data_IF_487981450979
#
_entry.id   IF_487981450979
#
_cell.length_a   1.000
_cell.length_b   1.000
_cell.length_c   1.000
_cell.angle_alpha   90.00
_cell.angle_beta   90.00
_cell.angle_gamma   90.00
#
_symmetry.space_group_name_H-M   'P 1'
#
loop_
_entity.id
_entity.type
_entity.pdbx_description
1 polymer ?
#
# COMPACT_ATOMS: atom_id res chain seq x y z
N UNK A 1 21.79 -16.48 -2.09
CA UNK A 1 21.35 -14.93 -1.96
C UNK A 1 20.61 -15.15 -3.03
N UNK A 2 19.19 -14.40 -3.11
CA UNK A 2 17.84 -14.54 -3.82
C UNK A 2 18.14 -12.42 -3.67
N UNK A 3 18.49 -11.58 -5.03
CA UNK A 3 18.16 -10.15 -5.29
C UNK A 3 16.50 -10.29 -4.95
N UNK A 4 16.28 -8.74 -4.17
CA UNK A 4 14.87 -8.09 -3.86
C UNK A 4 14.57 -7.74 -5.08
N UNK A 5 13.19 -7.67 -5.76
CA UNK A 5 13.04 -6.32 -6.45
C UNK A 5 12.90 -4.98 -6.10
N UNK A 6 13.23 -4.97 -5.14
CA UNK A 6 12.99 -3.58 -4.77
C UNK A 6 11.80 -3.13 -3.79
N UNK A 7 10.96 -4.15 -3.66
CA UNK A 7 9.27 -3.30 -2.95
C UNK A 7 8.96 -4.02 -1.97
N UNK A 8 9.89 -4.30 -0.99
CA UNK A 8 10.08 -5.17 0.56
C UNK A 8 10.72 -4.36 1.15
N UNK A 9 10.11 -3.88 2.34
CA UNK A 9 10.13 -3.63 3.53
C UNK A 9 10.48 -4.39 4.91
N UNK A 10 10.95 -4.02 5.45
CA UNK A 10 11.04 -4.75 7.15
C UNK A 10 10.82 -3.70 7.61
N UNK A 11 10.09 -4.34 8.48
CA UNK A 11 9.11 -3.29 10.12
C UNK A 11 9.92 -3.77 11.39
N UNK A 12 10.21 -2.89 11.94
CA UNK A 12 11.07 -3.39 13.37
C UNK A 12 9.76 -2.91 14.15
N UNK A 13 10.34 -3.79 15.80
CA UNK A 13 9.42 -3.23 16.87
C UNK A 13 9.64 -1.58 17.29
N UNK A 14 8.41 -1.22 17.73
CA UNK A 14 8.75 0.19 18.35
C UNK A 14 9.21 0.14 19.69
N UNK A 15 10.32 0.84 19.36
CA UNK A 15 11.23 0.80 21.09
C UNK A 15 10.91 2.55 21.38
N UNK A 16 9.67 2.93 22.10
CA UNK A 16 9.06 4.45 22.46
C UNK A 16 8.47 5.11 21.71
N UNK A 17 8.45 6.68 21.84
CA UNK A 17 7.94 7.27 21.24
C UNK A 17 8.57 7.60 19.55
N UNK A 18 9.24 7.14 19.00
CA UNK A 18 10.10 7.21 17.79
C UNK A 18 9.06 6.75 16.67
N UNK A 19 9.53 7.30 15.84
CA UNK A 19 9.81 6.59 14.18
C UNK A 19 9.96 5.35 14.01
N UNK A 20 9.22 4.50 14.06
CA UNK A 20 9.35 2.43 13.14
C UNK A 20 10.32 3.04 12.31
N UNK A 21 11.79 2.59 12.45
CA UNK A 21 12.92 2.60 11.45
C UNK A 21 11.85 1.53 9.95
N UNK A 22 11.84 1.67 9.14
CA UNK A 22 11.94 0.34 8.20
C UNK A 22 12.98 0.60 7.06
N UNK A 23 13.55 -0.76 6.89
CA UNK A 23 14.71 -0.98 5.94
C UNK A 23 13.84 -1.86 4.47
N UNK A 24 14.89 -1.44 3.79
CA UNK A 24 14.50 -1.90 2.06
C UNK A 24 14.93 -3.55 2.55
N UNK A 25 14.41 -4.17 2.17
CA UNK A 25 15.08 -5.62 1.66
C UNK A 25 15.48 -5.46 0.31
N UNK A 26 17.08 -5.94 0.59
CA UNK A 26 17.74 -5.83 -0.57
C UNK A 26 18.28 -7.10 -1.37
N UNK A 27 18.02 -8.36 -0.58
CA UNK A 27 17.87 -9.31 -1.19
C UNK A 27 17.62 -10.49 0.02
N UNK A 28 17.29 -11.95 0.08
CA UNK A 28 16.89 -12.82 0.93
C UNK A 28 18.04 -14.05 0.99
N UNK A 29 17.96 -14.25 2.23
CA UNK A 29 19.58 -15.71 2.03
C UNK A 29 18.67 -16.86 2.00
N UNK A 30 19.61 -18.12 2.04
CA UNK A 30 19.16 -19.33 0.97
C UNK A 30 18.07 -19.86 2.00
N UNK A 31 18.13 -19.63 3.19
CA UNK A 31 17.04 -19.92 4.34
C UNK A 31 15.64 -19.02 3.77
N UNK A 32 15.58 -18.17 3.27
CA UNK A 32 14.46 -17.12 2.59
C UNK A 32 14.28 -15.79 3.53
N UNK A 33 15.45 -15.99 4.83
CA UNK A 33 15.55 -14.82 5.33
C UNK A 33 15.76 -12.94 4.89
N UNK A 34 15.39 -12.02 5.16
CA UNK A 34 15.28 -10.76 4.61
C UNK A 34 17.01 -10.30 4.93
N UNK A 35 17.60 -9.75 3.81
CA UNK A 35 18.62 -8.94 4.30
C UNK A 35 18.56 -7.85 4.03
N UNK A 36 18.92 -6.56 4.42
CA UNK A 36 19.03 -4.69 4.82
C UNK A 36 20.85 -4.50 4.66
N UNK A 37 20.84 -3.74 4.17
CA UNK A 37 22.08 -3.10 4.13
C UNK A 37 21.92 -1.99 5.45
N UNK A 38 22.73 -1.74 6.56
CA UNK A 38 22.94 -0.77 7.57
C UNK A 38 24.39 -0.92 7.71
N UNK A 39 24.80 0.62 7.45
CA UNK A 39 26.76 1.44 7.46
C UNK A 39 27.12 0.16 6.55
N UNK A 40 26.48 0.13 4.99
CA UNK A 40 27.58 -0.42 4.21
C UNK A 40 28.22 -1.92 4.01
N UNK A 41 27.19 -2.92 5.12
CA UNK A 41 27.25 -4.12 5.34
C UNK A 41 25.59 -5.09 5.12
N UNK A 42 25.54 -6.11 4.53
CA UNK A 42 24.73 -6.88 4.41
C UNK A 42 24.64 -7.33 5.55
N UNK A 43 23.58 -7.53 6.44
CA UNK A 43 22.79 -8.17 7.58
C UNK A 43 21.33 -8.72 7.24
N UNK A 44 21.51 -9.78 8.11
CA UNK A 44 20.14 -10.53 8.47
C UNK A 44 19.36 -9.40 9.33
N UNK A 45 18.28 -9.31 8.68
CA UNK A 45 17.35 -8.12 9.26
C UNK A 45 17.25 -8.16 11.06
N UNK A 46 16.88 -9.67 11.33
CA UNK A 46 16.98 -10.20 12.75
C UNK A 46 18.02 -9.72 13.13
N UNK A 47 18.72 -9.46 12.77
CA UNK A 47 20.25 -9.44 13.77
C UNK A 47 20.22 -7.53 14.21
N UNK A 48 19.55 -7.10 14.03
CA UNK A 48 19.21 -5.26 13.67
C UNK A 48 18.15 -4.97 15.07
N UNK A 49 17.09 -6.27 15.23
CA UNK A 49 16.26 -5.95 16.59
C UNK A 49 15.16 -6.87 16.01
N UNK A 50 14.35 -6.78 16.81
CA UNK A 50 13.05 -7.60 16.60
C UNK A 50 12.16 -7.11 15.03
N UNK A 51 11.81 -8.02 14.16
CA UNK A 51 10.82 -7.47 13.23
C UNK A 51 9.82 -8.06 13.15
N UNK A 52 8.74 -7.06 13.34
CA UNK A 52 7.29 -7.26 12.96
C UNK A 52 6.71 -7.30 11.94
N UNK A 53 7.22 -7.34 10.97
CA UNK A 53 6.80 -7.82 9.51
C UNK A 53 7.91 -7.53 8.45
N UNK A 54 7.27 -8.10 7.25
CA UNK A 54 7.76 -7.71 6.09
C UNK A 54 6.48 -7.16 5.38
N UNK A 55 6.81 -5.80 4.49
CA UNK A 55 6.15 -5.38 4.00
C UNK A 55 6.00 -5.71 2.50
N UNK A 56 5.29 -5.31 1.48
CA UNK A 56 5.57 -5.05 0.16
C UNK A 56 5.00 -3.71 0.31
N UNK A 57 6.02 -2.64 -0.08
CA UNK A 57 4.92 -1.16 -0.59
C UNK A 57 5.03 -1.60 -2.19
N UNK A 58 3.46 -1.20 -1.91
CA UNK A 58 2.99 -0.68 -3.85
C UNK A 58 4.24 -0.21 -4.25
N UNK A 59 4.77 -1.25 -5.78
CA UNK A 59 5.59 -0.55 -6.53
C UNK A 59 5.18 0.49 -6.92
N UNK A 60 6.51 1.52 -7.51
CA UNK A 60 6.80 3.15 -7.70
C UNK A 60 5.70 3.71 -8.69
N UNK A 61 5.46 4.48 -7.80
CA UNK A 61 4.25 5.29 -8.65
C UNK A 61 5.35 6.04 -10.08
N UNK A 62 4.81 5.29 -10.91
CA UNK A 62 4.83 6.10 -12.46
C UNK A 62 4.15 7.13 -13.18
N UNK A 63 2.93 7.30 -12.35
CA UNK A 63 2.08 8.40 -13.32
C UNK A 63 0.47 8.37 -11.78
N UNK A 64 -0.08 9.28 -12.45
CA UNK A 64 -1.36 9.59 -12.02
C UNK A 64 -2.47 10.00 -12.60
N UNK A 65 -3.39 9.61 -12.34
CA UNK A 65 -4.67 9.94 -13.73
C UNK A 65 -6.11 10.68 -12.32
N UNK A 66 -6.79 11.78 -13.25
CA UNK A 66 -7.56 12.18 -12.51
C UNK A 66 -8.70 11.67 -12.14
N UNK A 67 -9.28 11.79 -11.28
CA UNK A 67 -10.42 10.41 -10.40
C UNK A 67 -11.98 10.81 -11.02
N UNK A 68 -11.72 11.68 -11.98
CA UNK A 68 -13.02 11.96 -13.37
C UNK A 68 -14.00 11.66 -12.91
N UNK A 69 -14.65 11.66 -12.09
CA UNK A 69 -16.02 11.55 -11.46
C UNK A 69 -16.00 10.12 -11.02
N UNK A 70 -15.47 9.68 -11.14
CA UNK A 70 -15.49 8.62 -10.18
C UNK A 70 -15.84 8.11 -8.55
N UNK A 71 -16.66 7.69 -7.63
CA UNK A 71 -16.81 7.45 -6.51
C UNK A 71 -16.53 6.35 -6.45
N UNK A 72 -16.62 5.93 -4.65
CA UNK A 72 -16.25 4.66 -3.80
C UNK A 72 -16.91 4.93 -2.76
N UNK A 73 -18.07 3.86 -2.66
CA UNK A 73 -18.62 3.78 -1.21
C UNK A 73 -18.06 2.60 -0.22
N UNK A 74 -17.29 3.15 0.75
CA UNK A 74 -16.82 2.51 1.93
C UNK A 74 -17.67 2.41 2.82
N UNK A 75 -17.25 1.06 3.47
CA UNK A 75 -17.53 0.50 5.08
C UNK A 75 -16.45 0.00 6.10
N UNK A 76 -16.39 1.08 7.05
CA UNK A 76 -15.60 0.30 7.95
C UNK A 76 -15.60 -1.09 8.46
N UNK A 77 -14.78 -0.89 10.16
CA UNK A 77 -14.72 -2.52 10.87
C UNK A 77 -15.22 -2.05 11.58
N UNK A 78 -16.00 -0.77 12.16
CA UNK A 78 -17.13 -0.41 13.06
C UNK A 78 -18.45 -0.42 12.16
N UNK A 79 -18.54 -0.70 11.19
CA UNK A 79 -20.04 -0.52 10.19
C UNK A 79 -20.60 0.55 9.90
N UNK A 80 -19.49 1.82 10.07
CA UNK A 80 -19.92 2.86 9.03
C UNK A 80 -19.81 2.78 8.04
N UNK A 81 -20.25 3.55 7.32
CA UNK A 81 -20.64 4.03 6.19
C UNK A 81 -20.59 4.97 5.19
N UNK A 82 -19.88 5.43 4.23
CA UNK A 82 -19.92 6.74 3.64
C UNK A 82 -19.63 6.67 2.13
N UNK A 83 -19.74 7.51 1.26
CA UNK A 83 -19.66 7.93 -0.15
C UNK A 83 -18.50 8.76 -0.31
N UNK A 84 -17.23 8.99 -0.71
CA UNK A 84 -16.62 10.00 -1.26
C UNK A 84 -15.91 9.79 -2.81
N UNK A 85 -15.75 10.98 -3.08
CA UNK A 85 -15.29 11.14 -4.56
C UNK A 85 -13.72 10.61 -4.91
N UNK A 86 -13.32 9.80 -5.53
CA UNK A 86 -12.02 9.86 -5.99
C UNK A 86 -11.71 10.68 -6.56
N UNK A 87 -10.27 11.59 -6.01
CA UNK A 87 -9.64 12.57 -6.63
C UNK A 87 -8.58 12.25 -7.78
N UNK A 88 -7.96 10.63 -7.50
CA UNK A 88 -6.99 10.48 -8.29
C UNK A 88 -6.57 8.58 -8.40
N UNK A 89 -6.13 8.27 -9.65
CA UNK A 89 -5.68 6.90 -9.36
C UNK A 89 -3.96 7.37 -9.35
N UNK A 90 -3.19 6.57 -8.99
CA UNK A 90 -1.90 6.03 -8.73
C UNK A 90 -1.51 4.75 -10.03
N UNK A 91 -0.77 5.13 -10.59
CA UNK A 91 -0.50 4.89 -11.65
C UNK A 91 0.90 3.57 -10.85
N UNK A 92 1.19 2.82 -10.83
CA UNK A 92 2.38 2.02 -10.57
C UNK A 92 3.00 1.34 -11.32
N UNK A 93 4.72 0.89 -10.92
CA UNK A 93 5.09 0.58 -11.80
C UNK A 93 4.99 -1.19 -12.21
N UNK A 94 4.02 -1.89 -11.63
CA UNK A 94 3.33 -3.22 -11.66
C UNK A 94 2.20 -3.15 -12.10
N UNK A 95 1.92 -2.43 -12.90
CA UNK A 95 0.79 -2.00 -13.77
C UNK A 95 -0.44 -1.59 -12.67
N UNK A 96 -0.50 -1.92 -11.18
CA UNK A 96 -1.71 -1.99 -10.49
C UNK A 96 -2.18 -0.11 -10.14
N UNK A 97 -3.51 0.27 -10.52
CA UNK A 97 -3.77 1.16 -10.80
C UNK A 97 -4.72 1.27 -8.99
N UNK A 98 -4.25 2.73 -8.02
CA UNK A 98 -4.89 2.83 -7.06
C UNK A 98 -5.44 3.94 -6.41
N UNK A 99 -7.10 4.02 -6.44
CA UNK A 99 -7.55 5.29 -6.02
C UNK A 99 -7.12 5.89 -5.00
N UNK A 100 -7.29 7.13 -4.90
CA UNK A 100 -7.40 8.05 -4.16
C UNK A 100 -7.91 9.02 -3.67
N UNK A 101 -8.36 8.94 -2.53
CA UNK A 101 -8.94 9.64 -1.50
C UNK A 101 -8.05 10.94 -0.57
N UNK A 102 -9.16 11.72 0.23
CA UNK A 102 -8.36 12.70 1.17
C UNK A 102 -9.55 12.68 2.62
N UNK A 103 -8.85 12.97 3.67
CA UNK A 103 -9.10 13.08 4.82
C UNK A 103 -9.83 14.27 4.72
N UNK A 104 -10.57 14.86 6.00
CA UNK A 104 -11.19 16.29 6.33
C UNK A 104 -9.72 17.41 6.36
N UNK A 105 -8.83 16.57 6.29
CA UNK A 105 -7.13 18.25 6.21
C UNK A 105 -7.00 17.74 5.13
N UNK A 106 -7.37 17.37 3.89
CA UNK A 106 -6.85 17.53 2.82
C UNK A 106 -5.39 16.43 2.44
N UNK A 107 -4.85 15.20 3.54
CA UNK A 107 -4.14 14.61 3.03
C UNK A 107 -4.55 12.62 2.45
N UNK A 108 -3.95 12.60 1.10
CA UNK A 108 -4.45 12.27 0.52
C UNK A 108 -3.61 10.47 0.91
N UNK A 109 -4.60 9.47 0.54
CA UNK A 109 -4.03 8.20 0.92
C UNK A 109 -4.48 6.96 -0.31
N UNK A 110 -4.60 6.12 -0.06
CA UNK A 110 -5.00 5.01 -1.09
C UNK A 110 -6.75 4.49 -0.16
N UNK A 111 -7.53 4.55 -0.64
CA UNK A 111 -9.23 5.08 -0.88
C UNK A 111 -9.56 3.65 -0.20
N UNK A 112 -9.21 2.69 -0.20
CA UNK A 112 -9.09 1.01 0.20
C UNK A 112 -8.15 0.46 1.64
N UNK A 113 -7.39 1.35 2.05
CA UNK A 113 -6.68 0.99 2.85
C UNK A 113 -8.01 1.16 4.29
N UNK A 114 -7.59 0.07 5.06
CA UNK A 114 -8.78 -0.42 6.51
C UNK A 114 -10.18 -0.20 5.90
N UNK A 115 -10.41 -0.21 5.08
CA UNK A 115 -11.65 -0.46 4.36
C UNK A 115 -12.13 -2.20 4.88
N UNK A 116 -13.10 -2.69 5.57
CA UNK A 116 -13.83 -3.78 5.68
C UNK A 116 -14.68 -4.04 4.02
N UNK A 117 -15.41 -3.32 3.62
CA UNK A 117 -15.92 -3.44 2.06
C UNK A 117 -15.90 -2.00 1.55
N UNK A 118 -16.02 -2.24 0.06
CA UNK A 118 -15.75 -0.78 -0.85
C UNK A 118 -16.44 -1.18 -1.96
N UNK A 119 -16.95 -0.54 -2.63
CA UNK A 119 -17.63 -0.67 -3.94
C UNK A 119 -17.40 0.69 -4.86
N UNK A 120 -16.26 0.46 -5.59
CA UNK A 120 -15.80 1.96 -6.89
C UNK A 120 -16.77 1.64 -7.96
N UNK A 121 -17.58 3.02 -8.54
CA UNK A 121 -18.17 2.74 -9.52
C UNK A 121 -18.05 4.27 -9.87
N UNK A 122 -18.50 4.77 -11.61
CA UNK A 122 -19.06 5.91 -12.31
C UNK A 122 -20.35 6.13 -12.47
N UNK A 123 -20.83 7.18 -11.93
CA UNK A 123 -22.36 7.48 -11.51
C UNK A 123 -22.79 7.20 -13.10
N UNK A 124 -22.10 7.43 -13.99
CA UNK A 124 -22.69 7.10 -15.32
C UNK A 124 -22.37 5.95 -15.78
N UNK A 125 -21.87 4.93 -15.23
CA UNK A 125 -21.75 3.61 -15.89
C UNK A 125 -23.44 3.31 -15.55
N UNK A 126 -23.84 2.61 -17.10
CA UNK A 126 -24.71 1.92 -16.57
C UNK A 126 -24.74 0.67 -16.49
N UNK A 127 -25.30 -0.36 -15.92
CA UNK A 127 -25.30 -1.71 -15.52
C UNK A 127 -25.58 -2.56 -17.02
N UNK A 128 -24.77 -2.93 -17.40
CA UNK A 128 -24.41 -3.87 -18.14
C UNK A 128 -25.43 -5.40 -17.98
N UNK A 129 -26.63 -5.32 -18.14
CA UNK A 129 -27.66 -6.49 -18.21
C UNK A 129 -26.49 -7.91 -18.86
N UNK A 130 -26.40 -8.83 -18.44
CA UNK A 130 -25.98 -9.77 -18.60
C UNK A 130 -27.08 -10.44 -19.34
N UNK A 131 -27.50 -10.70 -20.59
CA UNK A 131 -28.34 -11.22 -21.00
C UNK A 131 -28.46 -12.46 -21.33
N UNK A 132 -29.30 -13.27 -19.82
CA UNK A 132 -29.83 -14.52 -20.19
C UNK A 132 -30.74 -15.06 -21.25
#
# INVERSE_FOLDING_TARGET
MIPANGSHYVHFEKNGSGYVPRLPVVAWDDDGFPLVVKRGMLRRASDLGSVTGIHQNHAEVVGAVPGGGWLIDCTDSEGNSWTTPILAWTIHADTTAIPLTSDSDGVTSDATEGLESYRIYHPDMTDVQSGE
#
